data_IF_318227761833
#
_entry.id   IF_318227761833
#
_cell.length_a   1.000
_cell.length_b   1.000
_cell.length_c   1.000
_cell.angle_alpha   90.00
_cell.angle_beta   90.00
_cell.angle_gamma   90.00
#
_symmetry.space_group_name_H-M   'P 1'
#
loop_
_entity.id
_entity.type
_entity.pdbx_description
1 polymer ?
#
# COMPACT_ATOMS: atom_id res chain seq x y z
N UNK A 1 -34.12 56.21 -7.50
CA UNK A 1 -33.68 54.96 -6.55
C UNK A 1 -33.50 53.81 -6.91
N UNK A 2 -32.15 53.05 -7.28
CA UNK A 2 -32.20 51.41 -6.86
C UNK A 2 -33.22 50.51 -8.07
N UNK A 3 -32.29 50.27 -9.40
CA UNK A 3 -32.82 49.48 -10.11
C UNK A 3 -30.99 48.07 -9.84
N UNK A 4 -29.94 48.83 -9.77
CA UNK A 4 -28.65 48.74 -9.59
C UNK A 4 -28.51 47.68 -8.24
N UNK A 5 -29.55 47.62 -7.16
CA UNK A 5 -29.74 46.82 -6.00
C UNK A 5 -30.14 45.35 -6.46
N UNK A 6 -30.93 45.10 -7.85
CA UNK A 6 -31.95 43.71 -8.00
C UNK A 6 -30.69 42.94 -8.65
N UNK A 7 -29.77 43.67 -9.18
CA UNK A 7 -28.94 43.10 -9.86
C UNK A 7 -27.79 42.20 -9.14
N UNK A 8 -27.46 42.86 -7.99
CA UNK A 8 -26.30 42.35 -6.61
C UNK A 8 -27.14 41.13 -5.72
N UNK A 9 -28.44 40.64 -5.64
CA UNK A 9 -29.07 40.24 -4.92
C UNK A 9 -28.95 38.26 -5.99
N UNK A 10 -29.18 38.76 -7.18
CA UNK A 10 -28.94 37.41 -8.22
C UNK A 10 -27.59 37.11 -8.64
N UNK A 11 -26.78 37.94 -7.77
CA UNK A 11 -25.20 37.46 -7.71
C UNK A 11 -25.23 36.89 -6.51
N UNK A 12 -25.88 36.90 -5.45
CA UNK A 12 -25.45 36.58 -3.95
C UNK A 12 -25.90 35.56 -3.80
N UNK A 13 -27.32 34.94 -4.99
CA UNK A 13 -27.81 33.76 -4.55
C UNK A 13 -27.17 32.29 -5.26
N UNK A 14 -26.36 32.20 -6.31
CA UNK A 14 -25.41 31.58 -7.11
C UNK A 14 -24.25 31.02 -6.30
N UNK A 15 -23.50 31.83 -4.69
CA UNK A 15 -22.73 31.80 -4.49
C UNK A 15 -23.13 30.73 -3.10
N UNK A 16 -24.37 30.36 -3.21
CA UNK A 16 -24.71 29.49 -1.79
C UNK A 16 -25.11 28.46 -1.87
N UNK A 17 -25.33 27.56 -3.34
CA UNK A 17 -25.36 26.32 -3.44
C UNK A 17 -24.37 25.58 -3.82
N UNK A 18 -23.72 24.80 -3.11
CA UNK A 18 -22.42 23.65 -3.48
C UNK A 18 -22.46 23.64 -2.25
N UNK A 19 -23.02 23.34 -0.75
CA UNK A 19 -22.58 22.27 0.31
C UNK A 19 -22.77 20.95 1.09
N UNK A 20 -23.91 20.81 0.36
CA UNK A 20 -25.23 19.73 0.99
C UNK A 20 -25.25 18.95 -0.13
N UNK A 21 -24.75 18.31 -0.87
CA UNK A 21 -24.79 16.67 -1.86
C UNK A 21 -23.65 15.91 -0.90
N UNK A 22 -24.82 15.03 -1.02
CA UNK A 22 -24.09 13.47 -0.44
C UNK A 22 -22.95 12.94 -1.35
N UNK A 23 -21.58 13.41 -1.01
CA UNK A 23 -20.86 12.31 -2.11
C UNK A 23 -20.75 11.10 -2.49
N UNK A 24 -21.12 10.43 -3.81
CA UNK A 24 -21.10 9.19 -4.27
C UNK A 24 -19.45 8.78 -3.89
N UNK A 25 -19.67 7.44 -3.64
CA UNK A 25 -18.28 6.83 -3.65
C UNK A 25 -17.35 6.70 -4.86
N UNK A 26 -18.07 6.73 -6.51
CA UNK A 26 -17.88 6.78 -7.30
C UNK A 26 -17.03 8.22 -7.75
N UNK A 27 -17.40 8.80 -7.44
CA UNK A 27 -16.56 10.61 -7.41
C UNK A 27 -15.22 10.86 -6.62
N UNK A 28 -15.27 9.81 -5.67
CA UNK A 28 -13.94 9.74 -5.15
C UNK A 28 -13.38 9.19 -5.21
N UNK A 29 -13.02 7.57 -5.74
CA UNK A 29 -12.43 6.60 -6.39
C UNK A 29 -12.13 7.53 -7.91
N UNK A 30 -13.09 8.51 -8.33
CA UNK A 30 -12.54 9.21 -9.82
C UNK A 30 -11.38 9.74 -8.97
N UNK A 31 -11.53 11.26 -8.19
CA UNK A 31 -10.93 11.71 -7.66
C UNK A 31 -9.66 11.23 -7.15
N UNK A 32 -9.16 10.39 -6.69
CA UNK A 32 -8.57 9.56 -5.89
C UNK A 32 -7.47 8.90 -7.12
N UNK A 33 -8.32 8.88 -8.47
CA UNK A 33 -7.69 8.38 -9.83
C UNK A 33 -6.48 9.42 -10.51
N UNK A 34 -7.65 10.56 -10.24
CA UNK A 34 -6.82 11.71 -10.87
C UNK A 34 -5.88 11.94 -9.89
N UNK A 35 -5.65 11.91 -8.74
CA UNK A 35 -4.57 12.51 -7.74
C UNK A 35 -3.01 11.75 -8.18
N UNK A 36 -3.57 9.89 -8.37
CA UNK A 36 -2.44 9.35 -8.38
C UNK A 36 -2.19 8.99 -10.03
N UNK A 37 -2.35 9.57 -10.85
CA UNK A 37 -2.28 9.61 -12.51
C UNK A 37 -1.41 11.11 -12.25
N UNK A 38 -2.01 12.04 -11.74
CA UNK A 38 -1.10 13.11 -11.80
C UNK A 38 0.04 13.05 -10.76
N UNK A 39 0.39 12.01 -9.97
CA UNK A 39 1.61 11.89 -9.17
C UNK A 39 2.70 10.68 -9.58
N UNK A 40 1.98 9.75 -10.64
CA UNK A 40 2.87 8.84 -11.79
C UNK A 40 2.92 9.05 -12.93
N UNK A 41 1.95 10.17 -13.27
CA UNK A 41 1.44 9.74 -14.98
C UNK A 41 0.78 8.75 -15.27
N UNK A 42 -0.28 8.54 -16.62
CA UNK A 42 -0.82 7.86 -17.17
C UNK A 42 0.18 6.66 -16.93
N UNK A 43 1.13 6.29 -17.85
CA UNK A 43 1.81 5.34 -17.95
C UNK A 43 1.85 4.51 -17.05
N UNK A 44 2.61 4.96 -15.71
CA UNK A 44 2.61 4.29 -14.60
C UNK A 44 1.34 3.57 -14.17
N UNK A 45 0.33 4.35 -13.76
CA UNK A 45 -1.04 4.43 -13.39
C UNK A 45 -1.27 3.11 -14.22
N UNK A 46 -1.68 2.38 -15.28
CA UNK A 46 -1.93 1.09 -15.65
C UNK A 46 -1.38 0.21 -15.03
N UNK A 47 -0.64 0.16 -14.05
CA UNK A 47 -0.35 -0.98 -12.85
C UNK A 47 -1.05 -0.73 -11.94
N UNK A 48 -1.88 0.28 -11.89
CA UNK A 48 -2.70 0.38 -10.13
C UNK A 48 -4.01 -0.22 -10.72
N UNK A 49 -4.69 -1.08 -10.04
CA UNK A 49 -5.50 -1.34 -9.56
C UNK A 49 -6.41 -0.86 -8.70
N UNK A 50 -7.42 -0.46 -8.56
CA UNK A 50 -8.10 0.05 -6.93
C UNK A 50 -8.88 -1.29 -6.36
N UNK A 51 -8.76 -1.17 -5.34
CA UNK A 51 -9.48 -2.02 -4.35
C UNK A 51 -10.71 -1.78 -3.97
N UNK A 52 -11.66 -2.73 -3.56
CA UNK A 52 -13.21 -2.26 -3.15
C UNK A 52 -13.62 -2.45 -1.95
N UNK A 53 -12.93 -3.38 -1.45
CA UNK A 53 -13.10 -4.20 -0.37
C UNK A 53 -12.12 -3.24 0.99
N UNK A 54 -11.01 -2.59 0.92
CA UNK A 54 -10.70 -1.99 2.13
C UNK A 54 -10.66 -0.80 1.91
N UNK A 55 -11.19 0.24 0.99
CA UNK A 55 -11.04 1.79 1.08
C UNK A 55 -12.07 2.12 2.21
N UNK A 56 -11.97 3.12 2.86
CA UNK A 56 -12.86 3.41 3.96
C UNK A 56 -12.66 4.76 4.22
N UNK A 57 -13.94 5.56 4.66
CA UNK A 57 -13.80 7.06 5.48
C UNK A 57 -13.83 7.02 6.82
N UNK A 58 -13.44 7.99 7.60
CA UNK A 58 -13.40 8.65 8.44
C UNK A 58 -14.57 9.11 9.23
N UNK A 59 -15.06 8.55 10.38
CA UNK A 59 -16.09 9.23 10.96
C UNK A 59 -15.51 10.05 12.53
N UNK A 60 -15.88 11.25 13.06
CA UNK A 60 -15.64 11.96 13.88
C UNK A 60 -15.52 11.12 15.17
N UNK A 61 -14.52 11.79 15.61
CA UNK A 61 -14.53 11.01 17.07
C UNK A 61 -15.89 11.24 17.88
N UNK A 62 -16.52 9.88 18.48
CA UNK A 62 -17.25 10.07 19.94
C UNK A 62 -16.88 10.92 20.69
N UNK A 63 -17.86 11.27 21.94
CA UNK A 63 -17.60 11.70 23.00
C UNK A 63 -16.90 11.08 24.35
N UNK A 64 -16.33 10.24 23.95
CA UNK A 64 -15.09 8.98 24.70
C UNK A 64 -14.30 9.10 23.88
N UNK A 65 -13.82 9.92 22.72
CA UNK A 65 -12.51 9.99 21.69
C UNK A 65 -12.70 8.14 20.70
N UNK A 66 -13.31 7.70 21.07
CA UNK A 66 -13.32 6.53 19.97
C UNK A 66 -13.27 6.80 18.46
N UNK A 67 -12.86 7.20 17.28
CA UNK A 67 -12.55 7.19 16.03
C UNK A 67 -13.57 5.83 15.34
N UNK A 68 -14.24 6.19 14.35
CA UNK A 68 -14.81 4.93 13.75
C UNK A 68 -14.38 5.26 12.48
N UNK A 69 -14.57 4.29 11.43
CA UNK A 69 -13.94 3.98 10.10
C UNK A 69 -15.40 3.60 9.30
N UNK A 70 -15.77 3.57 8.13
CA UNK A 70 -16.46 2.75 7.41
C UNK A 70 -16.26 2.53 5.61
N UNK A 71 -16.74 1.50 5.43
CA UNK A 71 -15.78 1.00 4.48
C UNK A 71 -16.66 1.82 3.05
N UNK A 72 -15.94 2.39 2.32
CA UNK A 72 -16.87 2.99 0.75
C UNK A 72 -17.17 1.65 0.21
N UNK A 73 -18.24 1.77 -0.05
CA UNK A 73 -19.57 0.87 -0.66
C UNK A 73 -19.50 1.24 -2.55
N UNK A 74 -19.56 0.83 -2.73
CA UNK A 74 -19.89 0.96 -4.54
C UNK A 74 -21.29 1.03 -4.78
N UNK A 75 -21.67 2.18 -5.06
CA UNK A 75 -23.10 2.79 -5.17
C UNK A 75 -23.48 3.51 -4.28
N UNK A 76 -22.61 3.57 -3.37
CA UNK A 76 -23.46 4.46 -2.19
C UNK A 76 -22.78 5.76 -1.97
N UNK A 77 -24.07 6.79 -1.38
CA UNK A 77 -23.64 8.16 -0.92
C UNK A 77 -22.61 7.93 0.40
N UNK A 78 -21.80 8.52 0.60
CA UNK A 78 -20.82 8.88 1.93
C UNK A 78 -21.58 9.70 2.52
N UNK A 79 -21.84 9.29 4.15
CA UNK A 79 -22.52 10.61 5.35
C UNK A 79 -22.33 11.92 5.02
N UNK A 80 -22.70 12.79 5.31
CA UNK A 80 -21.95 14.33 5.43
C UNK A 80 -20.68 14.59 6.70
N UNK A 81 -20.66 14.08 7.59
CA UNK A 81 -20.21 13.82 8.60
C UNK A 81 -18.66 13.06 8.64
N UNK A 82 -18.58 12.97 7.86
CA UNK A 82 -17.23 12.65 7.68
C UNK A 82 -16.07 13.55 7.78
N UNK A 83 -14.57 13.02 8.33
CA UNK A 83 -13.24 13.74 8.20
C UNK A 83 -12.00 13.46 7.50
N UNK A 84 -12.28 12.42 6.78
CA UNK A 84 -11.28 12.06 5.66
C UNK A 84 -11.76 11.07 5.59
N UNK A 85 -11.20 10.47 4.20
CA UNK A 85 -11.27 8.97 3.19
C UNK A 85 -9.52 8.80 2.72
N UNK A 86 -10.20 7.48 2.62
CA UNK A 86 -8.62 6.60 1.98
C UNK A 86 -9.15 5.49 1.62
N UNK A 87 -8.37 5.71 -0.10
CA UNK A 87 -8.76 4.82 -1.13
C UNK A 87 -7.41 4.44 -1.46
N UNK A 88 -7.72 2.92 -1.16
CA UNK A 88 -6.48 1.94 -1.29
C UNK A 88 -6.16 1.61 -2.84
N UNK A 89 -5.09 1.79 -3.49
CA UNK A 89 -4.75 1.08 -4.75
C UNK A 89 -3.69 0.30 -4.45
N UNK A 90 -3.52 -0.95 -5.67
CA UNK A 90 -2.90 -1.99 -5.50
C UNK A 90 -2.14 -1.48 -6.73
N UNK A 91 -0.89 -1.59 -6.37
CA UNK A 91 0.55 -1.99 -7.12
C UNK A 91 0.78 -2.97 -7.41
N UNK A 92 0.52 -3.60 -9.22
CA UNK A 92 1.84 -4.42 -9.23
C UNK A 92 2.38 -4.51 -10.79
N UNK A 93 3.59 -4.67 -10.70
CA UNK A 93 4.76 -4.51 -11.78
C UNK A 93 5.04 -6.26 -12.73
N UNK A 94 3.92 -6.50 -13.58
CA UNK A 94 4.50 -7.44 -13.82
C UNK A 94 5.85 -8.63 -14.39
N UNK A 95 6.72 -7.47 -14.81
CA UNK A 95 7.66 -8.19 -15.06
C UNK A 95 8.40 -8.09 -14.21
N UNK A 96 9.08 -7.89 -13.20
CA UNK A 96 9.50 -8.68 -12.26
C UNK A 96 8.42 -8.91 -11.05
N UNK A 97 8.59 -10.07 -10.69
CA UNK A 97 7.83 -10.92 -9.53
C UNK A 97 8.46 -10.42 -8.24
N UNK A 98 7.20 -10.14 -7.81
CA UNK A 98 7.41 -9.44 -6.50
C UNK A 98 7.40 -7.89 -6.22
N UNK A 99 7.34 -7.05 -7.37
CA UNK A 99 7.55 -5.90 -7.44
C UNK A 99 5.98 -5.82 -7.47
N UNK A 100 5.23 -5.58 -6.22
CA UNK A 100 3.94 -5.18 -5.36
C UNK A 100 3.82 -4.50 -4.25
N UNK A 101 2.88 -3.42 -4.16
CA UNK A 101 2.95 -3.15 -3.32
C UNK A 101 1.27 -2.33 -2.98
N UNK A 102 1.08 -2.10 -1.83
CA UNK A 102 -0.74 -0.89 -1.78
C UNK A 102 0.08 0.69 -1.64
N UNK A 103 -0.94 1.69 -1.70
CA UNK A 103 -1.11 2.75 -1.57
C UNK A 103 -1.90 3.56 -1.01
N UNK A 104 -2.09 4.24 -0.07
CA UNK A 104 -3.51 5.17 0.06
C UNK A 104 -3.22 6.36 -0.09
N UNK A 105 -4.50 6.73 -1.03
CA UNK A 105 -5.04 7.84 -1.75
C UNK A 105 -5.51 8.68 -0.30
N UNK A 106 -4.87 9.32 0.21
CA UNK A 106 -5.84 10.69 1.12
C UNK A 106 -6.26 11.63 0.89
N UNK A 107 -7.64 11.82 1.27
CA UNK A 107 -8.20 12.79 0.80
C UNK A 107 -9.42 13.70 1.86
N UNK A 108 -9.65 15.07 1.98
CA UNK A 108 -9.67 15.66 3.24
C UNK A 108 -11.13 15.94 2.48
N UNK A 109 -11.93 16.44 3.29
CA UNK A 109 -13.08 17.38 3.85
C UNK A 109 -13.79 18.05 1.98
N UNK A 110 -12.08 18.87 1.84
CA UNK A 110 -12.32 19.84 0.98
C UNK A 110 -12.44 19.15 -0.32
N UNK A 111 -11.75 17.80 -0.37
CA UNK A 111 -11.87 17.04 -1.87
C UNK A 111 -10.29 17.36 -2.40
N UNK A 112 -9.70 17.57 -1.52
CA UNK A 112 -7.43 17.66 -1.52
C UNK A 112 -7.30 16.38 -1.24
N UNK A 113 -5.88 16.74 -1.50
CA UNK A 113 -4.91 15.38 -0.60
C UNK A 113 -4.54 16.67 0.64
N UNK A 114 -4.55 15.56 1.73
CA UNK A 114 -3.69 16.23 2.84
C UNK A 114 -2.77 15.76 3.43
N UNK A 115 -2.26 14.40 2.62
CA UNK A 115 -0.61 14.12 2.83
C UNK A 115 0.03 13.55 1.42
N UNK A 116 1.05 13.79 1.37
CA UNK A 116 1.11 13.29 -0.36
C UNK A 116 1.19 11.76 -0.48
N UNK A 117 1.07 11.47 -1.84
CA UNK A 117 1.45 9.64 -2.26
C UNK A 117 2.32 9.27 -1.60
N UNK A 118 2.31 8.55 -0.34
CA UNK A 118 4.05 7.88 -0.91
C UNK A 118 3.97 6.60 -1.89
N UNK A 119 5.00 6.68 -2.35
CA UNK A 119 5.48 6.21 -3.50
C UNK A 119 7.12 5.14 -4.16
N UNK A 120 7.36 5.62 -2.69
CA UNK A 120 9.11 4.94 -2.86
C UNK A 120 9.04 3.38 -3.06
N UNK A 121 7.76 2.58 -3.23
CA UNK A 121 7.68 1.49 -3.42
C UNK A 121 7.72 1.02 -4.55
N UNK A 122 7.54 2.08 -5.53
CA UNK A 122 8.70 2.00 -7.42
C UNK A 122 9.69 2.19 -7.87
N UNK A 123 10.21 1.27 -8.16
CA UNK A 123 11.51 0.83 -8.43
C UNK A 123 12.03 1.92 -9.24
N UNK A 124 13.29 2.65 -9.22
CA UNK A 124 13.80 3.73 -9.79
C UNK A 124 13.47 2.98 -11.23
N UNK A 125 13.74 1.67 -11.90
CA UNK A 125 13.93 0.90 -12.94
C UNK A 125 12.95 1.38 -13.78
N UNK A 126 11.85 1.23 -12.73
CA UNK A 126 9.96 1.44 -13.11
C UNK A 126 10.32 2.81 -13.53
N UNK A 127 10.48 3.98 -12.61
CA UNK A 127 10.03 4.97 -13.27
C UNK A 127 10.85 5.90 -14.54
N UNK A 128 11.95 5.35 -14.61
CA UNK A 128 13.10 5.49 -15.65
C UNK A 128 12.80 5.06 -16.80
N UNK A 129 12.02 3.92 -16.68
CA UNK A 129 11.37 3.10 -18.24
C UNK A 129 12.55 2.22 -18.40
N UNK A 130 14.26 1.63 -17.74
CA UNK A 130 14.70 1.14 -18.01
C UNK A 130 14.62 -0.35 -17.73
N UNK A 131 15.35 -1.68 -17.83
CA UNK A 131 15.92 -2.55 -17.56
C UNK A 131 16.15 -2.94 -15.67
N UNK A 132 15.28 -3.97 -15.49
CA UNK A 132 15.47 -3.90 -13.96
C UNK A 132 17.40 -4.15 -13.54
N UNK A 133 17.39 -4.00 -12.24
CA UNK A 133 18.99 -3.39 -11.90
C UNK A 133 18.82 -4.49 -10.69
N UNK A 134 17.73 -5.72 -10.41
CA UNK A 134 17.72 -6.35 -9.32
C UNK A 134 18.64 -7.33 -9.12
N UNK A 135 19.27 -8.26 -8.35
CA UNK A 135 19.73 -9.36 -8.83
C UNK A 135 18.92 -9.89 -8.97
N UNK A 136 19.21 -11.30 -9.60
CA UNK A 136 18.56 -12.53 -9.85
C UNK A 136 18.50 -12.92 -8.48
N UNK A 137 17.21 -13.89 -8.71
CA UNK A 137 16.54 -14.91 -7.73
C UNK A 137 18.06 -16.01 -7.26
N UNK A 138 18.07 -16.28 -8.27
CA UNK A 138 19.64 -17.32 -8.41
C UNK A 138 20.99 -16.32 -7.88
N UNK A 139 21.71 -15.51 -7.93
CA UNK A 139 21.80 -14.70 -7.30
C UNK A 139 22.00 -14.60 -5.77
N UNK A 140 20.33 -14.55 -5.12
CA UNK A 140 19.84 -14.39 -3.88
C UNK A 140 20.35 -15.60 -3.30
N UNK A 141 20.12 -17.14 -3.67
CA UNK A 141 20.14 -18.57 -3.87
C UNK A 141 21.89 -18.47 -3.65
N UNK A 142 22.92 -17.78 -4.32
CA UNK A 142 24.02 -18.45 -4.35
C UNK A 142 24.22 -17.73 -2.94
N UNK A 143 23.80 -16.05 -2.75
CA UNK A 143 24.13 -15.55 -1.63
C UNK A 143 23.67 -16.24 -0.47
N UNK A 144 22.61 -16.89 -0.30
CA UNK A 144 22.15 -17.80 0.69
C UNK A 144 22.85 -18.60 0.77
N UNK A 145 23.52 -19.96 -0.18
CA UNK A 145 24.60 -20.86 0.29
C UNK A 145 25.65 -20.46 1.07
N UNK A 146 26.52 -19.18 1.19
CA UNK A 146 27.56 -19.08 1.37
C UNK A 146 27.02 -18.22 2.94
N UNK A 147 25.74 -17.98 3.34
CA UNK A 147 25.73 -17.21 4.70
C UNK A 147 24.39 -18.30 5.75
N UNK A 148 23.97 -19.40 4.86
CA UNK A 148 22.99 -19.82 5.80
C UNK A 148 23.45 -21.00 6.24
N UNK A 149 23.13 -22.03 7.33
CA UNK A 149 23.70 -23.17 8.03
C UNK A 149 22.97 -24.33 6.45
N UNK A 150 23.75 -25.52 6.15
CA UNK A 150 23.19 -26.34 5.58
C UNK A 150 22.16 -27.10 6.34
N UNK A 151 21.37 -27.70 6.09
CA UNK A 151 20.29 -28.65 7.02
C UNK A 151 19.56 -29.48 6.27
N UNK A 152 19.05 -30.63 6.47
CA UNK A 152 18.67 -31.35 5.34
C UNK A 152 17.26 -31.11 5.56
N UNK A 153 16.48 -30.02 6.47
CA UNK A 153 14.89 -30.04 6.42
C UNK A 153 14.71 -28.97 5.34
N UNK A 154 16.08 -27.75 4.43
CA UNK A 154 16.21 -27.17 3.36
C UNK A 154 15.89 -26.02 3.94
N UNK A 155 15.36 -25.06 2.48
CA UNK A 155 15.13 -23.70 2.40
C UNK A 155 14.21 -23.28 1.65
N UNK A 156 13.40 -21.99 1.71
CA UNK A 156 12.35 -21.55 1.13
C UNK A 156 13.32 -20.91 -0.62
N UNK A 157 12.36 -20.61 -1.38
CA UNK A 157 13.06 -20.17 -2.66
C UNK A 157 13.24 -18.07 -1.80
N UNK A 158 13.99 -17.77 -2.52
CA UNK A 158 13.88 -16.07 -1.99
C UNK A 158 13.08 -15.33 -2.43
N UNK A 159 11.82 -14.49 -1.60
CA UNK A 159 10.87 -13.67 -1.55
C UNK A 159 11.34 -12.55 -1.75
N UNK A 160 10.86 -12.09 -2.71
CA UNK A 160 10.97 -9.96 -2.89
C UNK A 160 9.72 -9.10 -2.49
N UNK A 161 10.60 -8.66 -2.00
CA UNK A 161 9.46 -7.37 -0.76
C UNK A 161 10.45 -6.56 -0.60
N UNK A 162 9.13 -5.21 -0.62
CA UNK A 162 9.50 -3.54 -0.12
C UNK A 162 9.64 -3.49 1.10
N UNK A 163 10.56 -3.48 1.81
CA UNK A 163 10.66 -2.97 3.12
C UNK A 163 10.54 -1.40 3.64
N UNK A 164 9.73 -0.96 4.25
CA UNK A 164 9.24 0.54 4.28
C UNK A 164 9.65 1.16 5.02
N UNK A 165 10.54 0.40 6.44
CA UNK A 165 11.74 1.12 6.98
C UNK A 165 12.66 1.96 6.37
N UNK A 166 13.67 0.51 5.88
CA UNK A 166 14.74 0.59 4.92
C UNK A 166 14.82 1.18 3.28
N UNK A 167 13.44 1.77 2.96
CA UNK A 167 12.68 2.26 1.66
C UNK A 167 13.54 1.56 0.38
N UNK A 168 13.78 -0.06 0.58
CA UNK A 168 14.32 -0.75 -0.50
C UNK A 168 13.70 -2.16 -0.59
N UNK A 169 13.73 -2.51 -1.69
CA UNK A 169 13.83 -4.32 -2.13
C UNK A 169 14.81 -5.02 -1.30
N UNK A 170 13.80 -5.85 -0.75
CA UNK A 170 14.67 -7.13 -0.29
C UNK A 170 14.54 -8.38 -0.46
N UNK A 171 15.24 -9.27 -0.79
CA UNK A 171 15.02 -10.83 -0.73
C UNK A 171 15.10 -11.36 0.70
N UNK A 172 13.70 -12.11 0.54
CA UNK A 172 14.30 -12.82 2.21
C UNK A 172 14.50 -14.30 1.47
N UNK A 173 15.16 -14.88 2.30
CA UNK A 173 15.31 -16.52 2.41
C UNK A 173 15.13 -17.05 4.22
N UNK A 174 14.45 -17.77 3.67
CA UNK A 174 13.66 -18.39 5.40
C UNK A 174 14.56 -20.23 4.87
N UNK A 175 15.63 -20.37 5.92
CA UNK A 175 16.28 -21.38 5.86
C UNK A 175 15.36 -22.31 7.71
N UNK A 176 15.10 -23.53 7.48
CA UNK A 176 14.55 -24.55 8.67
C UNK A 176 15.53 -25.17 9.10
N UNK A 177 16.24 -25.02 10.14
CA UNK A 177 16.84 -25.30 11.41
C UNK A 177 16.75 -26.32 12.00
N UNK A 178 15.22 -26.75 12.41
CA UNK A 178 14.55 -27.67 13.03
C UNK A 178 13.46 -27.68 12.22
N UNK A 179 12.61 -29.43 12.19
CA UNK A 179 11.33 -29.55 12.45
C UNK A 179 10.87 -30.12 13.20
N UNK A 180 9.69 -30.13 14.10
CA UNK A 180 9.00 -30.58 14.56
C UNK A 180 7.56 -30.74 14.63
N UNK A 181 6.64 -31.45 14.10
CA UNK A 181 5.55 -32.60 14.78
C UNK A 181 4.93 -32.35 15.79
N UNK A 182 3.84 -31.17 15.95
CA UNK A 182 3.14 -31.40 17.44
C UNK A 182 2.19 -32.48 16.85
N UNK A 183 1.29 -32.62 17.92
CA UNK A 183 0.34 -33.51 18.33
C UNK A 183 -0.70 -33.35 17.37
N UNK A 184 -1.22 -32.20 16.52
CA UNK A 184 -2.15 -31.95 16.11
C UNK A 184 -1.47 -31.76 13.88
N UNK A 185 -0.07 -32.25 13.85
CA UNK A 185 0.60 -32.45 12.74
C UNK A 185 1.20 -31.15 12.11
N UNK A 186 0.67 -29.86 12.95
CA UNK A 186 1.35 -28.74 12.97
C UNK A 186 2.95 -29.02 12.85
N UNK A 187 3.90 -29.08 12.13
CA UNK A 187 5.23 -28.67 11.90
C UNK A 187 5.68 -26.79 12.74
N UNK A 188 6.46 -27.15 14.01
CA UNK A 188 7.32 -25.82 14.69
C UNK A 188 8.72 -26.40 14.39
N UNK A 189 9.15 -25.35 14.34
CA UNK A 189 11.17 -25.16 14.74
C UNK A 189 11.44 -24.05 14.56
N UNK A 190 13.28 -23.94 14.71
CA UNK A 190 13.44 -22.39 14.67
C UNK A 190 14.18 -23.02 12.81
N UNK A 191 13.90 -21.11 12.67
CA UNK A 191 14.80 -20.74 11.30
C UNK A 191 15.85 -19.69 11.55
N UNK A 192 15.97 -19.46 10.27
CA UNK A 192 17.10 -18.28 10.18
C UNK A 192 16.50 -17.80 8.69
N UNK A 193 16.64 -16.36 9.52
CA UNK A 193 16.20 -15.56 8.03
C UNK A 193 16.93 -14.90 7.21
N UNK A 194 17.19 -14.68 6.55
CA UNK A 194 18.47 -13.91 5.43
C UNK A 194 17.93 -12.82 4.93
N UNK A 195 18.27 -11.86 4.82
CA UNK A 195 17.68 -10.24 4.36
C UNK A 195 18.95 -10.12 3.16
N UNK A 196 18.59 -9.53 2.24
CA UNK A 196 19.11 -9.42 0.90
C UNK A 196 18.98 -7.97 0.14
N UNK A 197 19.90 -7.14 0.35
CA UNK A 197 19.31 -6.04 -0.83
C UNK A 197 19.03 -6.41 -2.09
N UNK A 198 17.80 -5.92 -2.55
CA UNK A 198 17.53 -6.36 -3.91
C UNK A 198 18.70 -6.02 -5.05
N UNK A 199 19.18 -4.65 -4.85
CA UNK A 199 19.69 -3.73 -5.65
C UNK A 199 21.57 -3.95 -5.96
N UNK A 200 21.61 -4.64 -4.39
CA UNK A 200 23.30 -4.56 -4.24
C UNK A 200 23.77 -5.99 -4.03
N UNK A 201 22.69 -6.78 -3.71
CA UNK A 201 23.19 -8.35 -3.52
C UNK A 201 23.89 -8.26 -2.10
N UNK A 202 24.08 -7.00 -0.82
CA UNK A 202 24.15 -7.19 -0.12
C UNK A 202 23.49 -7.54 1.29
N UNK A 203 24.32 -8.30 2.27
CA UNK A 203 23.56 -9.35 3.52
C UNK A 203 23.29 -8.07 4.06
N UNK A 204 22.06 -7.42 4.63
CA UNK A 204 21.94 -6.49 5.56
C UNK A 204 21.59 -7.47 6.87
N UNK A 205 21.07 -8.18 7.12
CA UNK A 205 20.57 -8.86 8.62
C UNK A 205 20.32 -10.70 8.38
N UNK A 206 21.24 -11.25 8.95
CA UNK A 206 21.02 -12.72 9.54
C UNK A 206 20.34 -13.10 10.93
N UNK A 207 19.05 -13.20 11.06
CA UNK A 207 18.43 -13.72 12.37
C UNK A 207 17.98 -14.63 12.54
N UNK A 208 17.87 -14.82 14.08
CA UNK A 208 17.28 -16.64 14.30
C UNK A 208 15.64 -16.62 14.63
N UNK A 209 14.26 -17.08 14.29
CA UNK A 209 13.44 -17.35 14.87
C UNK A 209 12.30 -18.41 14.97
N UNK A 210 11.61 -18.11 14.82
CA UNK A 210 10.34 -19.53 15.53
C UNK A 210 9.38 -19.45 14.22
N UNK A 211 9.40 -20.57 13.57
CA UNK A 211 8.10 -21.08 12.35
C UNK A 211 7.68 -21.99 13.15
N UNK A 212 6.02 -21.82 12.67
CA UNK A 212 4.69 -22.60 13.39
C UNK A 212 4.48 -22.55 14.52
N UNK A 213 4.50 -21.26 15.55
CA UNK A 213 3.79 -20.75 16.60
C UNK A 213 3.09 -20.06 16.08
N UNK A 214 1.74 -20.25 16.66
CA UNK A 214 0.41 -19.28 16.52
C UNK A 214 1.13 -18.32 17.69
N UNK A 215 1.37 -16.95 17.84
CA UNK A 215 1.40 -16.09 18.14
C UNK A 215 0.20 -15.49 18.32
N UNK A 216 -0.75 -15.99 19.54
CA UNK A 216 -1.87 -15.67 19.99
C UNK A 216 -1.34 -14.24 20.16
#
# INVERSE_FOLDING_TARGET
MNKIHSIFIVIFLFTIEIHAQRLKTEDILDLSEKYLIESVGKDLFTYFKPTENISYYLLPANRLGYKKSKLLKKNHRIRKNWIGILVFWHFDYPKVEGVRSGVWVKISKQQKLYEPIELDFIPKFVWEKRDCDFITVQQAIEIGIKHLTQTKYGRELPTLSFDDKRKEYLYTIVNKLTSKKNRNGKESGMVEILEISALTGKVYELRHGYHGVLVR
#
